data_IF_025278166424
#
_entry.id   IF_025278166424
#
_cell.length_a   1.000
_cell.length_b   1.000
_cell.length_c   1.000
_cell.angle_alpha   90.00
_cell.angle_beta   90.00
_cell.angle_gamma   90.00
#
_symmetry.space_group_name_H-M   'P 1'
#
loop_
_entity.id
_entity.type
_entity.pdbx_description
1 polymer ?
#
# COMPACT_ATOMS: atom_id res chain seq x y z
N UNK A 1 -2.27 2.26 8.89
CA UNK A 1 -1.12 3.44 9.79
C UNK A 1 -1.05 4.54 10.29
N UNK A 2 -2.42 5.07 10.76
CA UNK A 2 -2.13 6.43 11.52
C UNK A 2 -1.06 7.46 11.87
N UNK A 3 -1.23 8.38 11.21
CA UNK A 3 -0.24 9.68 11.22
C UNK A 3 0.37 9.98 12.44
N UNK A 4 -0.75 9.62 13.53
CA UNK A 4 -0.68 9.65 15.06
C UNK A 4 0.80 9.31 14.96
N UNK A 5 0.78 7.85 14.68
CA UNK A 5 1.78 6.55 15.02
C UNK A 5 2.83 7.10 14.23
N UNK A 6 2.90 7.44 13.48
CA UNK A 6 4.05 7.89 12.06
C UNK A 6 4.91 8.87 13.29
N UNK A 7 4.46 9.79 13.57
CA UNK A 7 4.64 11.53 14.52
C UNK A 7 4.99 10.49 15.57
N UNK A 8 4.45 9.39 16.42
CA UNK A 8 4.77 9.10 17.57
C UNK A 8 6.53 8.51 17.58
N UNK A 9 5.97 7.28 16.19
CA UNK A 9 7.29 6.93 16.05
C UNK A 9 8.59 7.53 15.83
N UNK A 10 8.63 8.97 14.58
CA UNK A 10 9.83 9.28 14.47
C UNK A 10 10.34 10.52 15.46
N UNK A 11 9.11 10.80 16.93
CA UNK A 11 9.71 11.08 17.70
C UNK A 11 10.35 10.69 18.60
N UNK A 12 9.70 8.98 18.68
CA UNK A 12 10.92 8.18 19.88
C UNK A 12 11.91 8.05 18.82
N UNK A 13 12.26 8.10 17.26
CA UNK A 13 13.53 8.09 16.74
C UNK A 13 14.11 9.26 17.11
N UNK A 14 13.60 10.27 17.11
CA UNK A 14 14.02 11.47 17.68
C UNK A 14 14.44 11.76 19.00
N UNK A 15 14.02 11.25 20.04
CA UNK A 15 14.31 11.15 21.63
C UNK A 15 15.18 10.06 21.73
N UNK A 16 15.78 8.45 20.95
CA UNK A 16 16.72 7.63 21.22
C UNK A 16 17.74 8.70 20.28
N UNK A 17 17.47 9.48 19.11
CA UNK A 17 18.69 9.71 18.87
C UNK A 17 18.97 10.81 19.91
N UNK A 18 18.57 11.82 20.70
CA UNK A 18 18.95 13.10 21.47
C UNK A 18 19.69 12.09 22.23
N UNK A 19 19.48 10.50 22.88
CA UNK A 19 19.81 10.49 24.40
C UNK A 19 20.88 9.33 24.08
N UNK A 20 20.83 8.40 23.08
CA UNK A 20 21.97 6.85 22.56
C UNK A 20 23.31 8.26 21.93
N UNK A 21 23.30 8.97 21.31
CA UNK A 21 24.34 9.97 20.21
C UNK A 21 25.54 10.11 21.11
N UNK A 22 24.84 10.76 22.55
CA UNK A 22 25.68 11.78 23.43
C UNK A 22 26.06 10.49 24.01
N UNK A 23 25.23 9.50 24.79
CA UNK A 23 26.03 8.49 25.23
C UNK A 23 26.95 7.82 24.92
N UNK A 24 26.85 7.41 23.24
CA UNK A 24 27.83 6.63 22.47
C UNK A 24 29.62 7.49 22.52
N UNK A 25 29.36 8.90 22.75
CA UNK A 25 30.58 9.98 23.20
C UNK A 25 30.94 9.76 24.19
N UNK A 26 29.86 9.89 25.15
CA UNK A 26 30.30 9.85 26.81
C UNK A 26 31.07 8.54 27.20
N UNK A 27 30.64 7.32 26.68
CA UNK A 27 30.94 6.09 26.88
C UNK A 27 32.69 6.29 26.45
N UNK A 28 33.01 6.49 25.04
CA UNK A 28 34.40 6.42 24.54
C UNK A 28 35.33 7.66 25.14
N UNK A 29 34.73 8.98 25.43
CA UNK A 29 35.18 9.56 26.03
C UNK A 29 35.56 9.24 27.39
N UNK A 30 34.95 8.58 28.39
CA UNK A 30 35.27 8.01 29.80
C UNK A 30 35.84 6.65 29.68
N UNK A 31 35.55 5.83 29.02
CA UNK A 31 36.33 4.65 29.44
C UNK A 31 37.51 4.33 28.20
N UNK A 32 37.36 5.02 27.18
CA UNK A 32 38.14 4.45 26.38
C UNK A 32 39.24 5.59 26.03
N UNK A 33 39.23 6.73 26.55
CA UNK A 33 40.61 7.52 26.08
C UNK A 33 40.92 8.27 24.67
N UNK A 34 39.68 8.54 23.95
CA UNK A 34 39.85 9.16 22.38
C UNK A 34 39.98 10.13 22.37
N UNK A 35 40.47 10.54 21.22
CA UNK A 35 41.01 11.94 20.96
C UNK A 35 39.78 12.72 20.40
N UNK A 36 39.54 14.15 20.71
CA UNK A 36 38.20 14.69 20.70
C UNK A 36 37.49 14.86 19.76
N UNK A 37 38.46 15.24 18.28
CA UNK A 37 38.44 15.03 16.64
C UNK A 37 37.49 13.53 16.42
N UNK A 38 38.46 13.03 16.81
CA UNK A 38 37.85 11.84 16.32
C UNK A 38 36.34 11.44 16.80
N UNK A 39 36.05 11.69 17.95
CA UNK A 39 34.88 11.91 19.15
C UNK A 39 33.89 12.14 18.38
N UNK A 40 34.20 13.58 17.81
CA UNK A 40 33.14 14.76 16.81
C UNK A 40 32.76 14.17 15.80
N UNK A 41 33.70 13.20 14.84
CA UNK A 41 33.36 12.58 13.77
C UNK A 41 32.41 11.41 13.96
N UNK A 42 32.77 10.61 14.81
CA UNK A 42 31.75 9.43 15.22
C UNK A 42 30.08 9.63 15.98
N UNK A 43 30.28 11.34 16.09
CA UNK A 43 28.97 11.79 17.30
C UNK A 43 28.49 12.03 15.77
N UNK A 44 28.81 13.07 14.75
CA UNK A 44 28.68 12.80 13.52
C UNK A 44 27.88 12.08 12.64
N UNK A 45 28.53 10.86 12.45
CA UNK A 45 28.24 9.67 11.64
C UNK A 45 27.34 9.15 12.14
N UNK A 46 27.20 8.80 13.56
CA UNK A 46 25.28 8.64 14.31
C UNK A 46 24.36 8.97 13.77
N UNK A 47 24.68 10.48 13.96
CA UNK A 47 22.93 10.55 12.90
C UNK A 47 22.78 10.69 11.76
N UNK A 48 23.59 10.34 10.91
CA UNK A 48 23.90 10.21 9.45
C UNK A 48 23.26 9.01 8.90
N UNK A 49 23.84 7.90 9.49
CA UNK A 49 23.24 6.73 9.21
C UNK A 49 21.81 6.58 9.87
N UNK A 50 21.17 7.44 10.61
CA UNK A 50 19.71 6.76 10.71
C UNK A 50 19.50 7.62 9.96
N UNK A 51 19.52 8.82 9.36
CA UNK A 51 18.99 9.34 8.02
C UNK A 51 18.65 8.81 6.99
N UNK A 52 19.95 8.17 6.89
CA UNK A 52 19.78 6.75 5.80
C UNK A 52 18.77 5.93 6.02
N UNK A 53 18.60 5.25 7.11
CA UNK A 53 17.82 4.15 7.50
C UNK A 53 16.09 4.89 8.14
N UNK A 54 15.87 5.97 8.19
CA UNK A 54 14.79 6.63 7.72
C UNK A 54 14.00 6.90 6.50
N UNK A 55 15.18 7.48 5.65
CA UNK A 55 15.00 7.79 4.06
C UNK A 55 14.96 6.38 3.50
N UNK A 56 15.71 5.17 3.85
CA UNK A 56 14.99 3.58 3.12
C UNK A 56 13.99 3.55 3.51
N UNK A 57 13.63 3.47 4.78
CA UNK A 57 12.13 2.76 5.10
C UNK A 57 11.07 3.84 4.27
N UNK A 58 10.90 5.30 4.41
CA UNK A 58 10.05 6.31 3.71
C UNK A 58 9.86 5.64 2.53
N UNK A 59 10.79 5.70 1.81
CA UNK A 59 11.35 5.66 0.27
C UNK A 59 10.79 4.07 -0.21
N UNK A 60 11.27 3.22 0.55
CA UNK A 60 10.55 1.49 0.34
C UNK A 60 9.40 1.33 0.51
N UNK A 61 8.55 2.37 1.84
CA UNK A 61 7.08 2.51 2.39
C UNK A 61 6.52 2.92 0.87
N UNK A 62 6.73 4.25 0.41
CA UNK A 62 6.33 4.38 -0.83
C UNK A 62 6.11 4.11 -2.15
N UNK A 63 7.15 3.00 -2.06
CA UNK A 63 7.89 2.14 -3.45
C UNK A 63 7.16 0.89 -3.27
N UNK A 64 6.37 0.17 -2.00
CA UNK A 64 5.49 -0.64 -1.72
C UNK A 64 4.25 -0.20 -1.86
N UNK A 65 3.71 0.69 -1.20
CA UNK A 65 2.42 1.13 -1.50
C UNK A 65 1.92 1.71 -2.99
N UNK A 66 3.18 2.16 -3.78
CA UNK A 66 2.78 2.51 -5.11
C UNK A 66 3.00 1.15 -5.59
N UNK A 67 3.74 0.08 -5.68
CA UNK A 67 3.65 -0.89 -6.67
C UNK A 67 3.44 -2.41 -6.44
N UNK A 68 2.77 -2.66 -5.14
CA UNK A 68 2.65 -3.80 -4.56
C UNK A 68 1.04 -4.20 -3.75
N UNK A 69 1.13 -2.81 -2.96
CA UNK A 69 0.12 -2.71 -2.33
C UNK A 69 -1.50 -3.22 -3.27
N UNK A 70 -2.84 -3.63 -2.71
CA UNK A 70 -3.80 -3.92 -3.30
C UNK A 70 -3.15 -5.43 -4.63
N UNK A 71 -2.14 -5.57 -5.04
CA UNK A 71 -2.09 -6.19 -6.30
C UNK A 71 -1.97 -7.64 -6.33
N UNK A 72 -2.07 -8.47 -4.65
CA UNK A 72 -2.73 -9.89 -4.10
C UNK A 72 -4.24 -9.77 -4.39
N UNK A 73 -3.75 -11.61 -4.45
CA UNK A 73 -5.41 -12.47 -4.40
C UNK A 73 -5.84 -12.08 -3.06
N UNK A 74 -5.45 -12.20 -2.07
CA UNK A 74 -5.55 -12.03 -0.82
C UNK A 74 -6.12 -10.61 -0.71
N UNK A 75 -5.43 -9.56 -0.44
CA UNK A 75 -5.90 -8.53 -0.16
C UNK A 75 -7.02 -7.77 -1.09
N UNK A 76 -7.18 -8.04 -2.67
CA UNK A 76 -7.93 -7.96 -3.42
C UNK A 76 -9.44 -8.85 -2.80
N UNK A 77 -9.57 -10.38 -2.44
CA UNK A 77 -10.46 -10.90 -1.94
C UNK A 77 -10.91 -10.30 -0.89
N UNK A 78 -10.54 -9.89 0.11
CA UNK A 78 -10.64 -9.17 1.20
C UNK A 78 -11.01 -7.83 1.31
N UNK A 79 -10.88 -7.27 0.49
CA UNK A 79 -11.87 -5.88 -0.06
C UNK A 79 -12.76 -5.70 -0.50
N UNK A 80 -12.84 -6.49 -1.72
CA UNK A 80 -14.06 -6.67 -2.91
C UNK A 80 -15.03 -8.14 -1.60
N UNK A 81 -14.52 -8.03 -0.85
CA UNK A 81 -15.56 -9.89 0.00
C UNK A 81 -15.90 -10.69 -0.59
N UNK A 82 -15.05 -11.11 -1.94
CA UNK A 82 -15.06 -11.99 -2.83
C UNK A 82 -14.14 -12.65 -3.22
N UNK A 83 -13.85 -14.47 -3.26
CA UNK A 83 -12.56 -15.16 -3.03
C UNK A 83 -12.69 -15.15 -4.25
N UNK A 84 -11.28 -14.08 -4.99
CA UNK A 84 -11.26 -14.18 -6.75
C UNK A 84 -10.36 -15.25 -6.66
N UNK A 85 -10.46 -16.03 -8.14
CA UNK A 85 -9.35 -17.08 -8.98
C UNK A 85 -8.28 -16.53 -8.69
N UNK A 86 -7.66 -17.48 -8.96
CA UNK A 86 -6.38 -17.54 -8.88
C UNK A 86 -5.33 -17.12 -10.11
N UNK A 87 -4.79 -15.59 -10.09
CA UNK A 87 -4.47 -14.68 -11.14
C UNK A 87 -2.74 -13.99 -10.92
N UNK A 88 -2.37 -13.62 -11.80
CA UNK A 88 -1.10 -12.58 -12.12
C UNK A 88 -1.62 -11.40 -12.78
N UNK A 89 -0.62 -10.55 -12.57
CA UNK A 89 -0.29 -9.39 -13.02
C UNK A 89 0.50 -9.10 -14.38
N UNK A 90 -0.10 -9.13 -15.32
CA UNK A 90 0.30 -9.13 -16.68
C UNK A 90 0.85 -7.78 -17.25
N UNK A 91 0.29 -6.74 -16.98
CA UNK A 91 0.49 -5.70 -17.78
C UNK A 91 0.36 -4.73 -16.23
N UNK A 92 1.35 -3.71 -15.94
CA UNK A 92 1.33 -2.20 -14.94
C UNK A 92 1.22 -0.63 -16.12
N UNK A 93 0.34 0.11 -15.75
CA UNK A 93 0.45 1.33 -15.99
C UNK A 93 0.81 1.93 -14.75
N UNK A 94 1.80 2.54 -14.51
CA UNK A 94 1.95 2.97 -13.15
C UNK A 94 1.64 4.63 -13.49
N UNK A 95 0.73 5.02 -13.30
CA UNK A 95 0.71 6.65 -12.94
C UNK A 95 2.03 7.77 -12.79
N UNK A 96 2.26 8.48 -13.16
CA UNK A 96 3.15 9.71 -12.41
C UNK A 96 2.12 9.98 -11.35
N UNK A 97 3.27 9.88 -10.65
CA UNK A 97 3.15 10.96 -9.00
C UNK A 97 3.14 12.12 -9.23
N UNK A 98 2.25 13.00 -8.74
CA UNK A 98 2.32 14.22 -8.44
C UNK A 98 2.95 14.46 -6.88
N UNK A 99 3.65 15.92 -6.92
CA UNK A 99 4.04 16.49 -6.01
C UNK A 99 3.58 16.06 -4.52
N UNK A 100 2.18 16.04 -4.24
CA UNK A 100 1.36 15.66 -2.89
C UNK A 100 1.11 14.45 -2.42
N UNK A 101 1.91 13.53 -4.13
CA UNK A 101 1.79 12.04 -3.45
C UNK A 101 1.06 11.05 -4.90
N UNK A 102 0.16 12.14 -5.23
CA UNK A 102 -1.16 11.53 -5.88
C UNK A 102 -0.69 10.79 -7.22
N UNK A 103 -1.99 9.63 -7.52
CA UNK A 103 -1.48 8.50 -8.57
C UNK A 103 -2.62 7.77 -8.82
N UNK A 104 -2.52 7.11 -9.71
CA UNK A 104 -3.21 6.10 -10.24
C UNK A 104 -2.47 5.09 -11.02
N UNK A 105 -2.52 4.20 -10.37
CA UNK A 105 -2.12 2.43 -11.09
C UNK A 105 -3.08 1.66 -12.05
N UNK A 106 -3.28 1.84 -13.02
CA UNK A 106 -3.56 0.48 -13.71
C UNK A 106 -2.60 -0.86 -13.80
N UNK A 107 -3.87 -1.27 -13.64
CA UNK A 107 -3.63 -2.88 -13.59
C UNK A 107 -3.96 -3.96 -14.76
N UNK A 108 -3.28 -5.15 -15.31
CA UNK A 108 -3.91 -5.86 -16.19
C UNK A 108 -4.27 -7.29 -15.49
N UNK A 109 -5.24 -7.58 -15.11
CA UNK A 109 -4.86 -9.47 -14.21
C UNK A 109 -5.29 -10.22 -15.05
N UNK A 110 -5.02 -11.55 -15.54
CA UNK A 110 -4.95 -12.67 -15.88
C UNK A 110 -5.12 -13.70 -14.99
N UNK A 111 -6.04 -13.96 -15.20
CA UNK A 111 -6.59 -15.74 -14.31
C UNK A 111 -5.78 -16.52 -15.10
N UNK A 112 -5.19 -17.67 -14.00
CA UNK A 112 -4.65 -18.52 -14.46
C UNK A 112 -5.11 -19.93 -15.36
N UNK A 113 -6.72 -19.98 -14.93
CA UNK A 113 -7.81 -20.50 -15.60
C UNK A 113 -8.91 -19.65 -15.87
N UNK A 114 -9.64 -19.85 -16.65
CA UNK A 114 -11.20 -19.50 -16.83
C UNK A 114 -11.95 -19.65 -15.48
N UNK A 115 -12.48 -18.43 -15.26
CA UNK A 115 -13.68 -18.25 -13.81
C UNK A 115 -14.33 -19.28 -14.36
N UNK A 116 -15.08 -20.04 -13.53
CA UNK A 116 -15.94 -20.95 -13.59
C UNK A 116 -17.27 -20.04 -13.43
N UNK A 117 -18.62 -20.82 -14.03
CA UNK A 117 -20.17 -20.45 -13.65
C UNK A 117 -20.43 -19.97 -12.25
N UNK A 118 -19.70 -21.16 -11.23
CA UNK A 118 -19.76 -20.63 -10.14
C UNK A 118 -19.45 -18.69 -9.46
N UNK A 119 -18.33 -18.87 -10.24
CA UNK A 119 -17.96 -17.68 -10.04
C UNK A 119 -19.00 -16.33 -10.37
N UNK A 120 -19.32 -16.26 -11.66
CA UNK A 120 -19.92 -15.55 -11.92
C UNK A 120 -21.85 -15.61 -11.00
N UNK A 121 -22.32 -16.40 -10.82
CA UNK A 121 -23.37 -16.86 -9.75
C UNK A 121 -23.28 -16.39 -8.83
N UNK A 122 -21.90 -16.16 -7.98
CA UNK A 122 -21.85 -15.30 -6.86
C UNK A 122 -21.47 -13.87 -7.56
N UNK A 123 -20.57 -13.58 -8.19
CA UNK A 123 -21.26 -12.09 -8.74
C UNK A 123 -22.38 -11.80 -9.05
N UNK A 124 -23.22 -12.41 -9.42
CA UNK A 124 -24.31 -12.18 -9.80
C UNK A 124 -25.12 -12.00 -8.62
N UNK A 125 -25.32 -13.12 -7.16
CA UNK A 125 -25.75 -12.11 -6.24
C UNK A 125 -24.71 -11.22 -4.78
N UNK A 126 -23.54 -11.25 -5.26
CA UNK A 126 -22.73 -9.40 -4.72
C UNK A 126 -23.39 -8.93 -5.42
N UNK A 127 -24.00 -8.49 -6.81
CA UNK A 127 -24.68 -7.36 -7.55
C UNK A 127 -25.99 -6.95 -6.92
N UNK A 128 -26.68 -7.71 -6.53
CA UNK A 128 -28.06 -7.52 -5.96
C UNK A 128 -27.93 -7.14 -4.91
N UNK A 129 -27.18 -7.59 -4.19
CA UNK A 129 -27.11 -6.91 -2.97
C UNK A 129 -26.03 -5.56 -2.55
N UNK A 130 -26.88 -4.36 -1.47
CA UNK A 130 -26.63 -3.40 -1.69
C UNK A 130 -24.94 -3.07 -1.31
N UNK A 131 -24.14 -3.98 -2.05
CA UNK A 131 -22.80 -3.61 -1.85
C UNK A 131 -21.99 -3.05 -3.34
N UNK A 132 -20.82 -2.67 -2.94
CA UNK A 132 -20.05 -1.67 -4.22
C UNK A 132 -19.57 -2.70 -5.46
N UNK A 133 -20.78 -3.46 -5.80
CA UNK A 133 -20.62 -4.44 -7.03
C UNK A 133 -21.64 -3.77 -7.63
N UNK A 134 -21.42 -3.77 -8.91
CA UNK A 134 -22.21 -3.59 -10.21
C UNK A 134 -22.20 -4.39 -11.13
N UNK A 135 -23.40 -4.81 -11.98
CA UNK A 135 -23.61 -5.29 -13.33
C UNK A 135 -24.22 -4.66 -14.07
N UNK A 136 -22.98 -4.64 -15.23
CA UNK A 136 -23.79 -4.16 -16.48
C UNK A 136 -23.72 -4.77 -17.88
N UNK A 137 -24.81 -5.17 -18.90
CA UNK A 137 -25.14 -5.97 -19.53
C UNK A 137 -25.13 -5.38 -21.34
N UNK A 138 -24.03 -5.50 -21.54
CA UNK A 138 -23.85 -4.70 -22.98
C UNK A 138 -24.16 -5.78 -24.27
N UNK A 139 -24.51 -5.25 -25.53
CA UNK A 139 -25.19 -6.20 -26.57
C UNK A 139 -24.33 -7.54 -26.70
N UNK A 140 -23.27 -7.65 -26.13
CA UNK A 140 -22.44 -8.96 -26.80
C UNK A 140 -21.33 -9.47 -25.38
N UNK A 141 -21.36 -8.67 -24.25
CA UNK A 141 -21.00 -9.17 -22.87
C UNK A 141 -21.56 -8.34 -21.59
N UNK A 142 -20.74 -9.42 -20.68
CA UNK A 142 -21.43 -8.86 -18.83
C UNK A 142 -20.23 -8.49 -18.45
N UNK A 143 -20.42 -7.32 -17.80
CA UNK A 143 -19.02 -6.75 -17.44
C UNK A 143 -19.75 -6.45 -15.87
N UNK A 144 -18.95 -7.03 -14.74
CA UNK A 144 -19.13 -7.18 -13.38
C UNK A 144 -17.87 -5.87 -12.99
N UNK A 145 -18.63 -4.83 -12.29
CA UNK A 145 -17.48 -3.86 -11.24
C UNK A 145 -17.60 -3.62 -10.17
N UNK A 146 -16.72 -3.57 -9.42
CA UNK A 146 -16.15 -3.16 -7.88
C UNK A 146 -15.78 -1.67 -8.18
N UNK A 147 -16.25 -1.00 -7.38
CA UNK A 147 -15.70 0.21 -6.81
C UNK A 147 -16.07 0.53 -5.61
N UNK A 148 -14.89 0.94 -4.94
CA UNK A 148 -15.25 1.31 -3.27
C UNK A 148 -13.98 2.50 -3.13
N UNK A 149 -14.08 3.56 -2.37
CA UNK A 149 -13.35 4.82 -1.97
C UNK A 149 -13.50 4.54 -0.43
N UNK A 150 -12.67 5.06 0.03
CA UNK A 150 -12.18 4.93 1.51
C UNK A 150 -11.47 5.88 2.30
N UNK A 151 -11.10 7.02 3.18
CA UNK A 151 -10.92 7.91 3.60
C UNK A 151 -11.74 9.17 3.08
N UNK A 152 -11.02 10.40 4.03
CA UNK A 152 -12.10 11.55 4.03
C UNK A 152 -13.48 11.68 5.05
N UNK A 153 -13.39 10.70 5.70
CA UNK A 153 -14.54 10.26 6.62
C UNK A 153 -15.42 8.90 6.22
N UNK A 154 -14.98 8.14 5.23
CA UNK A 154 -15.75 7.09 4.52
C UNK A 154 -14.97 5.83 4.99
N UNK A 155 -15.64 4.67 5.48
CA UNK A 155 -15.44 3.49 5.93
C UNK A 155 -14.44 2.96 5.37
N UNK A 156 -12.91 2.22 5.88
CA UNK A 156 -11.78 1.33 5.49
C UNK A 156 -12.42 -0.10 5.09
N UNK A 157 -12.49 -0.83 4.31
CA UNK A 157 -12.59 -2.32 4.17
C UNK A 157 -11.86 -3.27 5.62
N UNK A 158 -12.21 -3.95 6.21
CA UNK A 158 -11.89 -4.76 6.35
C UNK A 158 -10.68 -5.30 6.11
N UNK A 159 -9.54 -5.11 7.48
CA UNK A 159 -7.60 -5.14 7.16
C UNK A 159 -6.98 -3.87 6.35
N UNK A 160 -7.83 -2.96 5.95
CA UNK A 160 -7.56 -1.59 5.24
C UNK A 160 -7.17 -0.72 6.44
N UNK A 161 -6.18 0.41 6.53
CA UNK A 161 -6.40 1.15 7.35
C UNK A 161 -7.47 2.50 7.28
N UNK A 162 -8.14 3.10 8.36
CA UNK A 162 -8.49 4.05 8.13
C UNK A 162 -8.50 5.79 7.55
N UNK A 163 -7.20 5.60 7.57
CA UNK A 163 -6.34 6.79 7.54
C UNK A 163 -5.31 6.99 6.26
N UNK A 164 -5.98 6.06 5.18
CA UNK A 164 -5.52 6.47 4.10
C UNK A 164 -6.72 6.78 2.91
N UNK A 165 -6.19 7.00 2.34
CA UNK A 165 -7.24 8.15 1.27
C UNK A 165 -7.38 6.76 -0.58
N UNK A 166 -8.09 6.20 -0.60
CA UNK A 166 -7.77 5.28 -1.56
C UNK A 166 -9.21 5.18 -2.14
N UNK A 167 -8.99 5.08 -3.63
CA UNK A 167 -9.99 4.50 -4.22
C UNK A 167 -9.36 2.72 -5.35
N UNK A 168 -10.27 2.09 -5.48
CA UNK A 168 -10.03 0.77 -6.20
C UNK A 168 -11.57 0.29 -7.25
N UNK A 169 -10.77 0.15 -8.25
CA UNK A 169 -11.92 -0.47 -9.51
C UNK A 169 -11.53 -1.83 -9.60
N UNK A 170 -12.26 -2.72 -9.70
CA UNK A 170 -12.21 -4.12 -10.68
C UNK A 170 -13.25 -4.04 -11.04
N UNK A 171 -12.72 -4.12 -13.23
CA UNK A 171 -13.58 -4.57 -13.90
C UNK A 171 -13.24 -6.09 -14.62
N UNK A 172 -14.37 -7.00 -14.25
CA UNK A 172 -14.57 -8.09 -15.06
C UNK A 172 -15.02 -8.79 -15.85
N UNK A 173 -14.96 -9.24 -17.10
CA UNK A 173 -15.79 -9.93 -18.20
C UNK A 173 -16.01 -11.18 -18.23
N UNK A 174 -17.42 -11.36 -18.43
CA UNK A 174 -18.12 -12.90 -18.15
C UNK A 174 -17.12 -13.33 -19.42
N UNK A 175 -16.75 -14.42 -18.64
CA UNK A 175 -16.52 -15.76 -20.00
C UNK A 175 -14.48 -14.97 -20.12
N UNK A 176 -14.30 -13.88 -19.89
CA UNK A 176 -12.85 -13.40 -19.92
C UNK A 176 -11.65 -14.42 -19.25
N UNK A 177 -10.40 -14.28 -19.34
CA UNK A 177 -9.40 -14.51 -18.82
C UNK A 177 -8.71 -13.03 -17.85
N UNK A 178 -9.10 -12.05 -18.61
CA UNK A 178 -8.50 -10.69 -17.97
C UNK A 178 -9.68 -10.23 -17.21
N UNK A 179 -9.47 -9.12 -16.28
CA UNK A 179 -9.80 -8.14 -15.73
C UNK A 179 -8.58 -6.89 -15.53
N UNK A 180 -10.12 -5.62 -15.44
CA UNK A 180 -9.23 -4.60 -15.11
C UNK A 180 -8.95 -3.92 -13.50
N UNK A 181 -7.52 -3.87 -13.35
CA UNK A 181 -7.61 -3.09 -11.75
C UNK A 181 -7.05 -2.20 -11.88
N UNK A 182 -7.74 -0.66 -11.54
CA UNK A 182 -7.52 0.50 -11.12
C UNK A 182 -7.18 0.86 -9.70
N UNK A 183 -6.29 2.14 -9.25
CA UNK A 183 -6.06 1.72 -7.76
C UNK A 183 -5.63 3.46 -7.94
N UNK A 184 -6.36 4.22 -7.01
CA UNK A 184 -6.22 5.66 -7.10
C UNK A 184 -5.60 5.85 -5.62
N UNK A 185 -4.38 6.96 -5.23
CA UNK A 185 -4.34 7.30 -3.97
C UNK A 185 -4.09 8.67 -3.69
N UNK A 186 -4.74 9.34 -2.43
CA UNK A 186 -4.30 11.01 -2.76
C UNK A 186 -3.71 11.31 -0.97
#
# INVERSE_FOLDING_TARGET
>A
MNALRKILTFLLFAFLWLFLSPLFVMVKVFLLKGKLKTNLFYAGLSPSTWILVVAAYLFGASYYDQNFKLTGKKELSQVTGVDLPSFRIVDKDLGSKAFNGDHTNNYVIEFDELPDEGFYLLLDSVCKDDSYWSKSVEATSVLYSYSRMWGNGLEAPEGQDSDEDLSISLTIEKGGLKARLSKASW
#
